data_IF_602801633853
#
_entry.id   IF_602801633853
#
_cell.length_a   1.000
_cell.length_b   1.000
_cell.length_c   1.000
_cell.angle_alpha   90.00
_cell.angle_beta   90.00
_cell.angle_gamma   90.00
#
_symmetry.space_group_name_H-M   'P 1'
#
loop_
_entity.id
_entity.type
_entity.pdbx_description
1 polymer ?
#
# COMPACT_ATOMS: atom_id res chain seq x y z
N UNK A 1 7.21 -10.73 31.03
CA UNK A 1 6.36 -10.29 30.21
C UNK A 1 6.82 -9.61 29.43
N UNK A 2 7.94 -9.13 28.37
CA UNK A 2 8.23 -8.36 27.35
C UNK A 2 7.06 -7.97 26.35
N UNK A 3 6.15 -6.83 26.48
CA UNK A 3 4.86 -6.35 25.79
C UNK A 3 5.70 -5.66 24.58
N UNK A 4 6.73 -5.02 24.34
CA UNK A 4 7.21 -4.46 23.10
C UNK A 4 8.04 -5.71 22.45
N UNK A 5 9.03 -6.56 23.18
CA UNK A 5 8.92 -7.97 22.44
C UNK A 5 7.70 -8.43 21.81
N UNK A 6 6.98 -8.77 22.49
CA UNK A 6 5.71 -9.67 22.25
C UNK A 6 4.93 -8.58 21.14
N UNK A 7 5.06 -7.37 20.99
CA UNK A 7 4.10 -6.37 19.85
C UNK A 7 5.13 -6.55 18.78
N UNK A 8 6.40 -6.71 18.86
CA UNK A 8 7.55 -6.96 17.77
C UNK A 8 7.17 -7.86 17.10
N UNK A 9 7.06 -9.18 17.94
CA UNK A 9 6.94 -10.71 17.20
C UNK A 9 5.75 -10.92 16.48
N UNK A 10 4.35 -10.03 17.10
CA UNK A 10 3.45 -9.82 15.96
C UNK A 10 3.53 -9.03 15.10
N UNK A 11 3.95 -7.98 14.67
CA UNK A 11 4.07 -6.89 13.94
C UNK A 11 5.13 -7.61 12.98
N UNK A 12 6.41 -8.33 13.26
CA UNK A 12 7.12 -8.21 12.31
C UNK A 12 7.47 -10.26 12.50
N UNK A 13 6.47 -10.87 11.81
CA UNK A 13 6.63 -12.48 11.97
C UNK A 13 8.18 -13.51 11.32
N UNK A 14 8.73 -14.13 12.40
CA UNK A 14 10.07 -15.07 11.73
C UNK A 14 9.60 -16.04 11.07
N UNK A 15 10.00 -15.99 10.12
CA UNK A 15 9.58 -17.29 9.07
C UNK A 15 9.94 -18.60 9.72
N UNK A 16 9.46 -19.64 9.22
CA UNK A 16 9.77 -20.74 9.20
C UNK A 16 10.39 -21.67 8.49
N UNK A 17 10.90 -22.80 8.90
CA UNK A 17 11.22 -23.42 7.75
C UNK A 17 10.32 -23.99 6.81
N UNK A 18 10.49 -23.48 5.47
CA UNK A 18 9.88 -23.60 4.14
C UNK A 18 8.68 -22.90 4.06
N UNK A 19 9.01 -21.91 4.44
CA UNK A 19 8.27 -20.64 4.70
C UNK A 19 8.91 -19.85 3.23
N UNK A 20 10.35 -19.88 3.14
CA UNK A 20 11.15 -19.17 2.13
C UNK A 20 11.45 -20.14 0.83
N UNK A 21 11.07 -19.46 -0.33
CA UNK A 21 11.57 -20.54 -1.62
C UNK A 21 12.79 -19.64 -2.64
N UNK A 22 13.73 -19.89 -2.76
CA UNK A 22 13.85 -21.38 -2.59
C UNK A 22 14.74 -21.47 -1.27
N UNK A 23 14.91 -22.79 -0.57
CA UNK A 23 15.59 -22.65 1.00
C UNK A 23 16.97 -22.30 1.10
N UNK A 24 17.39 -22.35 0.54
CA UNK A 24 18.50 -21.69 0.78
C UNK A 24 18.68 -20.60 1.14
N UNK A 25 17.71 -19.16 1.15
CA UNK A 25 17.93 -18.24 1.56
C UNK A 25 17.39 -18.02 2.45
N UNK A 26 16.27 -18.93 3.60
CA UNK A 26 16.23 -19.48 4.76
C UNK A 26 16.94 -18.46 5.93
N UNK A 27 18.02 -18.77 5.84
CA UNK A 27 19.26 -18.41 7.02
C UNK A 27 19.07 -16.69 6.86
N UNK A 28 19.31 -16.01 5.49
CA UNK A 28 18.96 -14.88 5.42
C UNK A 28 17.89 -14.10 5.73
N UNK A 29 16.55 -14.79 5.44
CA UNK A 29 15.18 -14.28 5.86
C UNK A 29 15.07 -14.14 6.79
N UNK A 30 15.16 -15.32 7.87
CA UNK A 30 15.65 -15.70 9.14
C UNK A 30 16.13 -14.22 9.75
N UNK A 31 17.08 -13.89 9.54
CA UNK A 31 18.27 -13.13 10.13
C UNK A 31 17.84 -11.24 9.28
N UNK A 32 16.94 -11.37 8.67
CA UNK A 32 16.43 -10.37 8.43
C UNK A 32 15.30 -9.94 9.09
N UNK A 33 14.25 -10.81 9.65
CA UNK A 33 13.38 -11.05 10.11
C UNK A 33 13.39 -10.01 11.63
N UNK A 34 14.80 -10.87 11.98
CA UNK A 34 15.04 -10.46 13.55
C UNK A 34 16.14 -9.79 13.64
N UNK A 35 16.62 -9.01 12.21
CA UNK A 35 16.98 -7.50 12.77
C UNK A 35 15.57 -6.63 12.70
N UNK A 36 14.62 -6.72 11.55
CA UNK A 36 13.42 -5.96 11.47
C UNK A 36 12.70 -6.07 12.89
N UNK A 37 12.66 -7.34 13.69
CA UNK A 37 12.10 -7.26 14.72
C UNK A 37 12.88 -6.19 15.56
N UNK A 38 14.22 -6.47 15.97
CA UNK A 38 14.99 -5.50 16.30
C UNK A 38 14.61 -3.80 16.79
N UNK A 39 15.09 -3.35 15.47
CA UNK A 39 14.87 -2.22 14.15
C UNK A 39 13.00 -1.84 15.24
N UNK A 40 12.22 -2.39 15.24
CA UNK A 40 10.50 -2.23 15.29
C UNK A 40 10.44 -2.30 17.08
N UNK A 41 11.17 -2.90 17.78
CA UNK A 41 11.07 -2.69 19.26
C UNK A 41 11.86 -1.67 19.80
N UNK A 42 12.88 -1.23 19.11
CA UNK A 42 13.88 0.00 19.30
C UNK A 42 12.64 1.28 19.07
N UNK A 43 12.56 1.14 17.59
CA UNK A 43 11.59 2.24 17.54
C UNK A 43 10.22 2.83 18.31
N UNK A 44 9.53 1.36 18.20
CA UNK A 44 8.17 1.18 19.52
C UNK A 44 8.28 2.15 20.98
N UNK A 45 10.16 1.51 21.82
CA UNK A 45 10.58 2.09 22.46
C UNK A 45 10.65 3.86 22.57
N UNK A 46 11.47 3.85 21.54
CA UNK A 46 11.43 5.72 21.49
C UNK A 46 10.25 6.52 21.35
N UNK A 47 8.81 5.63 20.75
CA UNK A 47 7.87 6.37 20.27
C UNK A 47 7.23 6.66 21.82
N UNK A 48 7.22 5.01 22.79
CA UNK A 48 6.32 5.31 23.59
C UNK A 48 6.96 6.05 24.48
N UNK A 49 8.35 6.15 24.80
CA UNK A 49 8.96 7.80 25.81
C UNK A 49 8.88 9.05 25.14
N UNK A 50 9.00 9.38 23.61
CA UNK A 50 8.72 10.57 23.04
C UNK A 50 7.37 10.87 23.21
N UNK A 51 6.16 9.85 23.00
CA UNK A 51 4.26 10.46 22.87
C UNK A 51 4.02 10.31 24.76
N UNK A 52 4.70 9.48 25.55
CA UNK A 52 4.15 8.89 27.35
C UNK A 52 2.78 8.70 26.95
N UNK A 53 3.12 7.03 25.88
CA UNK A 53 1.33 6.88 25.28
C UNK A 53 1.77 5.35 25.63
N UNK A 54 1.28 4.86 25.62
CA UNK A 54 0.67 2.99 25.62
C UNK A 54 1.01 2.31 24.59
N UNK A 55 2.00 1.66 24.73
CA UNK A 55 2.78 0.78 23.47
C UNK A 55 1.97 0.01 22.73
N UNK A 56 0.52 -0.76 22.83
CA UNK A 56 -0.24 -1.00 22.41
C UNK A 56 -0.97 -0.22 21.41
N UNK A 57 -1.33 0.72 21.77
CA UNK A 57 -1.92 2.01 21.05
C UNK A 57 -1.20 2.50 20.14
N UNK A 58 -0.21 2.74 20.19
CA UNK A 58 0.64 3.04 19.34
C UNK A 58 1.06 2.32 18.43
N UNK A 59 1.61 0.83 18.48
CA UNK A 59 1.30 -0.24 17.46
C UNK A 59 -0.01 -0.05 16.63
N UNK A 60 -0.88 -0.13 17.36
CA UNK A 60 -2.13 -0.22 16.59
C UNK A 60 -1.92 0.89 15.64
N UNK A 61 -2.26 1.95 15.92
CA UNK A 61 -2.11 2.99 15.11
C UNK A 61 -0.60 2.95 14.11
N UNK A 62 0.16 2.65 14.25
CA UNK A 62 0.93 2.34 13.38
C UNK A 62 0.75 1.32 12.20
N UNK A 63 -0.28 -0.12 12.64
CA UNK A 63 -0.98 -0.80 11.59
C UNK A 63 -2.11 -0.30 11.08
N UNK A 64 -2.31 0.74 11.16
CA UNK A 64 -2.96 1.45 10.58
C UNK A 64 -3.01 2.36 9.57
N UNK A 65 -1.65 3.14 9.94
CA UNK A 65 -1.34 4.06 8.60
C UNK A 65 -0.79 2.94 8.25
N UNK A 66 0.01 2.14 8.32
CA UNK A 66 0.52 1.20 7.12
C UNK A 66 -0.88 0.50 6.04
N UNK A 67 -1.87 -0.19 6.90
CA UNK A 67 -3.06 0.19 5.81
C UNK A 67 -3.51 1.08 5.18
N UNK A 68 -3.65 2.27 6.04
CA UNK A 68 -4.36 3.06 4.81
C UNK A 68 -3.34 3.70 3.80
N UNK A 69 -2.12 3.52 4.04
CA UNK A 69 -0.83 3.71 3.30
C UNK A 69 -0.84 2.61 1.72
N UNK A 70 -0.90 1.48 2.39
CA UNK A 70 -1.01 0.20 1.65
C UNK A 70 -2.68 0.23 0.80
N UNK A 71 -3.35 1.10 0.79
CA UNK A 71 -4.86 0.87 0.78
C UNK A 71 -4.71 2.30 -1.06
N UNK A 72 -4.05 3.31 -0.40
CA UNK A 72 -3.12 4.19 -1.28
C UNK A 72 -3.27 4.13 -2.37
N UNK A 73 -1.66 3.01 -2.06
CA UNK A 73 -0.82 2.42 -2.79
C UNK A 73 -1.65 1.84 -4.13
N UNK A 74 -2.42 0.57 -3.39
CA UNK A 74 -3.17 -0.05 -4.57
C UNK A 74 -4.34 1.07 -5.47
N UNK A 75 -4.65 1.80 -4.92
CA UNK A 75 -5.37 3.14 -5.47
C UNK A 75 -4.45 3.96 -6.75
N UNK A 76 -3.25 3.88 -6.22
CA UNK A 76 -2.14 4.59 -7.05
C UNK A 76 -1.93 3.58 -8.21
N UNK A 77 -1.87 2.16 -8.03
CA UNK A 77 -1.89 1.47 -8.97
C UNK A 77 -2.74 0.96 -9.89
N UNK A 78 -3.98 0.81 -9.42
CA UNK A 78 -5.64 0.85 -10.22
C UNK A 78 -5.31 1.99 -11.79
N UNK A 79 -4.97 3.64 -10.82
CA UNK A 79 -4.99 4.52 -11.60
C UNK A 79 -3.64 4.49 -12.84
N UNK A 80 -2.40 3.75 -12.33
CA UNK A 80 -1.32 3.90 -13.39
C UNK A 80 -1.53 2.62 -14.25
N UNK A 81 -2.57 1.29 -13.91
CA UNK A 81 -2.66 0.61 -14.89
C UNK A 81 -4.40 0.82 -15.80
N UNK A 82 -4.82 1.77 -15.24
CA UNK A 82 -6.37 2.30 -16.32
C UNK A 82 -5.56 3.80 -17.04
N UNK A 83 -4.62 4.30 -16.78
CA UNK A 83 -4.47 5.64 -17.13
C UNK A 83 -3.67 5.75 -17.66
N UNK A 84 -2.25 4.95 -17.60
CA UNK A 84 -0.64 5.01 -18.01
C UNK A 84 0.28 3.91 -18.80
N UNK A 85 -1.34 3.03 -19.23
CA UNK A 85 -0.95 1.88 -20.37
C UNK A 85 -1.05 2.08 -21.34
N UNK A 86 -0.04 2.75 -22.31
CA UNK A 86 -0.13 2.40 -23.35
C UNK A 86 -1.65 1.88 -24.84
N UNK A 87 -1.58 1.61 -25.32
CA UNK A 87 -2.75 1.25 -26.16
C UNK A 87 -3.97 1.13 -25.83
N UNK A 88 -3.67 0.21 -24.90
CA UNK A 88 -5.24 -0.44 -24.24
C UNK A 88 -4.98 -0.61 -22.46
N UNK A 89 -5.93 -0.08 -22.47
CA UNK A 89 -5.84 -0.30 -20.71
C UNK A 89 -6.03 -1.44 -20.03
N UNK A 90 -5.08 -1.72 -18.87
CA UNK A 90 -5.79 -3.11 -18.26
C UNK A 90 -7.18 -3.26 -18.27
N UNK A 91 -7.64 -4.11 -18.12
CA UNK A 91 -9.04 -4.86 -18.29
C UNK A 91 -9.20 -4.57 -16.73
N UNK A 92 -10.46 -4.67 -16.52
CA UNK A 92 -11.10 -4.42 -14.64
C UNK A 92 -11.44 -5.54 -14.30
N UNK A 93 -11.19 -7.04 -15.01
CA UNK A 93 -11.19 -8.14 -13.94
C UNK A 93 -10.17 -8.82 -14.01
N UNK A 94 -8.88 -8.26 -14.48
CA UNK A 94 -7.30 -8.78 -14.07
C UNK A 94 -7.26 -8.21 -12.57
N UNK A 95 -7.21 -6.67 -12.91
CA UNK A 95 -7.22 -5.43 -11.59
C UNK A 95 -7.94 -6.13 -10.42
N UNK A 96 -9.25 -6.43 -10.37
CA UNK A 96 -10.02 -6.41 -9.52
C UNK A 96 -9.80 -7.73 -8.80
N UNK A 97 -9.09 -8.83 -9.39
CA UNK A 97 -8.74 -9.92 -8.83
C UNK A 97 -7.26 -9.98 -8.01
N UNK A 98 -6.33 -9.35 -9.00
CA UNK A 98 -5.36 -8.83 -7.90
C UNK A 98 -5.23 -8.24 -6.46
N UNK A 99 -6.04 -6.75 -7.03
CA UNK A 99 -6.25 -6.26 -5.59
C UNK A 99 -7.58 -6.81 -4.58
N UNK A 100 -7.90 -7.76 -4.99
CA UNK A 100 -9.08 -8.16 -4.17
C UNK A 100 -10.72 -7.29 -3.87
N UNK A 101 -10.32 -6.84 -4.88
CA UNK A 101 -11.95 -6.22 -5.58
C UNK A 101 -13.00 -6.55 -5.97
N UNK A 102 -14.11 -5.84 -6.46
CA UNK A 102 -14.80 -6.29 -7.75
C UNK A 102 -14.66 -5.47 -8.70
N UNK A 103 -15.23 -5.59 -10.25
CA UNK A 103 -14.57 -4.82 -10.90
C UNK A 103 -15.67 -3.37 -10.56
N UNK A 104 -17.03 -3.05 -9.63
CA UNK A 104 -17.52 -2.34 -10.07
C UNK A 104 -16.74 -1.20 -8.74
N UNK A 105 -16.21 -1.89 -7.92
CA UNK A 105 -15.02 -1.34 -6.70
C UNK A 105 -14.30 -0.64 -7.00
N UNK A 106 -13.25 -1.23 -8.43
CA UNK A 106 -11.99 -0.77 -9.50
C UNK A 106 -12.28 0.66 -9.65
N UNK A 107 -13.89 0.91 -10.38
CA UNK A 107 -14.01 2.42 -11.38
C UNK A 107 -14.39 3.53 -9.61
N UNK A 108 -14.80 3.37 -8.88
CA UNK A 108 -14.86 4.21 -7.67
C UNK A 108 -13.42 4.29 -6.74
N UNK A 109 -12.69 3.27 -7.14
CA UNK A 109 -11.35 3.10 -6.17
C UNK A 109 -10.55 4.17 -6.27
N UNK A 110 -10.39 4.76 -7.70
CA UNK A 110 -9.21 6.31 -7.83
C UNK A 110 -10.17 7.28 -8.73
N UNK A 111 -9.71 8.34 -8.27
CA UNK A 111 -10.44 9.72 -9.62
C UNK A 111 -9.21 10.15 -9.64
N UNK A 112 -9.54 11.96 -9.76
CA UNK A 112 -8.61 12.93 -10.51
C UNK A 112 -7.50 13.00 -9.84
N UNK A 113 -7.28 13.12 -8.11
CA UNK A 113 -6.70 13.07 -7.16
C UNK A 113 -5.14 11.69 -7.46
N UNK A 114 -5.92 10.66 -7.22
CA UNK A 114 -4.57 9.51 -7.58
C UNK A 114 -4.05 9.30 -9.37
N UNK A 115 -4.84 10.05 -10.06
CA UNK A 115 -3.63 10.13 -11.22
C UNK A 115 -3.40 11.32 -11.31
N UNK A 116 -3.25 12.21 -11.04
CA UNK A 116 -2.43 13.36 -11.03
C UNK A 116 -1.26 13.23 -10.22
N UNK A 117 -1.60 12.40 -8.93
CA UNK A 117 -0.29 11.81 -8.50
C UNK A 117 0.54 10.88 -8.82
N UNK A 118 -0.10 9.85 -9.52
CA UNK A 118 0.77 9.54 -10.19
C UNK A 118 1.25 9.92 -11.07
N UNK A 119 0.19 11.14 -12.00
CA UNK A 119 1.30 11.53 -13.30
C UNK A 119 2.48 12.82 -13.11
N UNK A 120 2.35 12.95 -11.42
CA UNK A 120 3.67 13.97 -11.02
C UNK A 120 5.09 12.85 -10.41
N UNK A 121 4.52 11.67 -10.54
CA UNK A 121 5.23 10.37 -9.60
C UNK A 121 6.08 9.94 -10.47
N UNK A 122 5.81 9.90 -12.23
CA UNK A 122 5.87 8.79 -12.75
C UNK A 122 7.34 10.11 -14.08
N UNK A 123 6.21 11.29 -13.90
CA UNK A 123 6.67 12.69 -14.65
C UNK A 123 6.34 12.36 -16.26
N UNK A 124 4.93 11.83 -16.21
CA UNK A 124 4.29 11.50 -17.58
C UNK A 124 2.66 11.93 -17.38
N UNK A 125 2.17 12.35 -18.56
CA UNK A 125 0.98 12.24 -18.67
C UNK A 125 0.14 11.12 -18.92
N UNK A 126 -1.12 11.30 -18.09
CA UNK A 126 -2.24 10.05 -18.67
C UNK A 126 -2.49 9.89 -20.14
N UNK A 127 -2.85 8.53 -20.68
CA UNK A 127 -3.11 8.36 -22.22
C UNK A 127 -4.61 8.81 -22.35
N UNK A 128 -4.28 9.97 -23.62
CA UNK A 128 -5.08 11.15 -24.04
C UNK A 128 -6.93 10.36 -24.50
N UNK A 129 -6.72 8.88 -24.37
CA UNK A 129 -8.17 8.42 -24.87
C UNK A 129 -8.80 8.22 -23.15
N UNK A 130 -8.95 9.12 -22.65
CA UNK A 130 -9.82 8.85 -21.11
C UNK A 130 -9.90 10.50 -20.27
N UNK A 131 -9.55 11.79 -21.66
CA UNK A 131 -9.42 12.96 -21.43
C UNK A 131 -11.12 13.36 -21.48
N UNK A 132 -11.98 13.22 -20.66
CA UNK A 132 -13.43 13.27 -20.52
C UNK A 132 -13.37 14.41 -21.14
N UNK A 133 -14.31 14.82 -22.33
CA UNK A 133 -14.35 16.12 -22.71
C UNK A 133 -15.25 17.55 -21.35
N UNK A 134 -14.67 18.42 -21.20
CA UNK A 134 -15.48 19.28 -20.58
C UNK A 134 -16.96 19.27 -20.63
N UNK A 135 -17.71 19.50 -19.66
CA UNK A 135 -18.96 19.31 -19.91
C UNK A 135 -19.03 20.75 -20.92
N UNK A 136 -20.23 20.54 -21.72
CA UNK A 136 -20.44 21.96 -22.64
C UNK A 136 -21.29 22.42 -22.28
N UNK A 137 -20.80 24.30 -21.86
CA UNK A 137 -22.06 25.04 -21.41
C UNK A 137 -23.60 24.43 -22.14
N UNK A 138 -24.44 24.98 -21.18
CA UNK A 138 -25.89 24.94 -22.14
C UNK A 138 -25.84 25.94 -23.00
N UNK A 139 -26.47 25.63 -23.56
CA UNK A 139 -27.05 26.42 -25.26
C UNK A 139 -28.55 27.24 -24.49
N UNK A 140 -28.31 28.62 -24.70
CA UNK A 140 -29.86 29.31 -24.31
C UNK A 140 -30.80 29.13 -25.24
N UNK A 141 -31.88 28.80 -25.12
CA UNK A 141 -33.26 29.07 -25.24
C UNK A 141 -33.38 30.12 -26.28
#
# INVERSE_FOLDING_TARGET
MDLIGDLAAIRVPVPQPGDVTPQELYPEALAEAEQARADYAFALEAQRDDLDEDPVLIALGDARAAREAADREIRHLLAYGREFHGDRPYKLEPLARAAGMTPSGIRTAYGPGEIQTVADRIGRTPDSRRARPPAAPPEPS
#
